data_IF_066060922825
#
_entry.id   IF_066060922825
#
_cell.length_a   1.000
_cell.length_b   1.000
_cell.length_c   1.000
_cell.angle_alpha   90.00
_cell.angle_beta   90.00
_cell.angle_gamma   90.00
#
_symmetry.space_group_name_H-M   'P 1'
#
loop_
_entity.id
_entity.type
_entity.pdbx_description
1 polymer ?
#
# COMPACT_ATOMS: atom_id res chain seq x y z
N UNK A 1 11.48 28.34 16.02
CA UNK A 1 11.37 26.92 15.89
C UNK A 1 12.09 26.40 14.76
N UNK A 2 12.76 25.74 14.07
CA UNK A 2 12.77 24.99 12.82
C UNK A 2 12.05 23.91 12.69
N UNK A 3 11.67 23.23 13.75
CA UNK A 3 10.88 22.06 13.85
C UNK A 3 9.62 22.24 13.04
N UNK A 4 8.97 23.26 13.96
CA UNK A 4 7.85 23.43 13.40
C UNK A 4 7.43 23.66 11.89
N UNK A 5 8.44 24.47 11.42
CA UNK A 5 8.56 24.43 9.98
C UNK A 5 8.57 23.21 8.99
N UNK A 6 9.59 22.21 9.62
CA UNK A 6 9.65 21.38 8.97
C UNK A 6 8.09 20.38 8.70
N UNK A 7 7.75 20.48 10.30
CA UNK A 7 6.77 19.60 10.20
C UNK A 7 5.21 20.03 9.42
N UNK A 8 5.02 21.10 8.95
CA UNK A 8 4.46 21.42 8.31
C UNK A 8 4.19 21.03 6.52
N UNK A 9 5.11 20.81 6.14
CA UNK A 9 5.42 20.69 4.65
C UNK A 9 5.02 18.50 4.34
N UNK A 10 5.33 18.19 5.46
CA UNK A 10 5.80 16.44 4.96
C UNK A 10 4.51 16.09 4.74
N UNK A 11 3.73 16.30 4.43
CA UNK A 11 2.41 15.87 3.83
C UNK A 11 2.19 15.99 2.53
N UNK A 12 2.91 17.38 2.02
CA UNK A 12 3.22 17.73 0.90
C UNK A 12 4.49 16.76 0.04
N UNK A 13 5.10 16.85 0.71
CA UNK A 13 6.50 15.79 0.10
C UNK A 13 5.96 14.44 -0.01
N UNK A 14 4.96 13.60 0.63
CA UNK A 14 4.48 12.25 0.61
C UNK A 14 3.55 12.38 -0.55
N UNK A 15 2.86 13.48 -0.17
CA UNK A 15 1.62 13.34 -1.61
C UNK A 15 2.58 13.65 -2.90
N UNK A 16 3.56 14.10 -3.08
CA UNK A 16 4.48 14.44 -4.05
C UNK A 16 5.02 12.41 -4.72
N UNK A 17 5.73 12.49 -3.38
CA UNK A 17 6.40 11.26 -3.51
C UNK A 17 5.64 10.21 -4.16
N UNK A 18 4.45 9.57 -3.77
CA UNK A 18 3.40 9.08 -4.61
C UNK A 18 2.86 9.15 -5.40
N UNK A 19 2.53 10.35 -5.99
CA UNK A 19 2.00 10.76 -7.25
C UNK A 19 2.70 11.17 -7.99
N UNK A 20 4.20 10.41 -7.96
CA UNK A 20 5.15 11.10 -9.00
C UNK A 20 5.30 9.50 -10.06
N UNK A 21 4.75 8.56 -9.63
CA UNK A 21 4.70 7.37 -10.59
C UNK A 21 2.76 6.36 -10.12
N UNK A 22 2.51 6.39 -11.47
CA UNK A 22 1.56 5.66 -11.33
C UNK A 22 1.35 4.26 -10.74
N UNK A 23 2.45 3.64 -10.85
CA UNK A 23 2.82 2.09 -10.09
C UNK A 23 2.83 2.93 -8.46
N UNK A 24 3.15 3.61 -7.95
CA UNK A 24 3.39 3.79 -6.69
C UNK A 24 1.87 4.35 -5.71
N UNK A 25 1.46 4.72 -6.77
CA UNK A 25 -0.63 4.88 -6.42
C UNK A 25 -1.15 3.63 -6.56
N UNK A 26 -0.83 2.80 -7.46
CA UNK A 26 -1.47 1.64 -7.57
C UNK A 26 -1.22 0.28 -5.82
N UNK A 27 0.63 0.98 -6.03
CA UNK A 27 0.89 -0.09 -4.77
C UNK A 27 0.28 0.60 -3.36
N UNK A 28 0.29 1.70 -2.88
CA UNK A 28 -0.42 2.15 -2.05
C UNK A 28 -2.10 1.91 -1.62
N UNK A 29 -2.63 1.51 -3.05
CA UNK A 29 -3.95 1.31 -3.03
C UNK A 29 -4.40 -0.14 -2.36
N UNK A 30 -3.37 -0.72 -3.19
CA UNK A 30 -3.32 -2.40 -3.17
C UNK A 30 -3.08 -2.32 -1.30
N UNK A 31 -1.99 -1.67 -0.71
CA UNK A 31 -1.66 -2.09 0.74
C UNK A 31 -2.66 -1.37 1.58
N UNK A 32 -4.00 -0.54 0.91
CA UNK A 32 -4.67 0.21 1.77
C UNK A 32 -5.12 -0.73 2.52
N UNK A 33 -5.84 -2.47 1.31
CA UNK A 33 -6.42 -3.34 2.48
C UNK A 33 -5.85 -4.02 2.97
N UNK A 34 -4.70 -4.60 2.95
CA UNK A 34 -4.16 -5.23 3.39
C UNK A 34 -2.55 -5.75 3.44
N UNK A 35 -1.53 -5.64 4.26
CA UNK A 35 -0.33 -5.86 3.79
C UNK A 35 -0.19 -6.99 2.98
N UNK A 36 1.07 -6.90 1.97
CA UNK A 36 1.44 -7.75 1.24
C UNK A 36 2.57 -7.53 0.91
N UNK A 37 3.74 -9.33 0.31
CA UNK A 37 4.56 -9.13 0.08
C UNK A 37 4.88 -8.58 -0.94
N UNK A 38 6.33 -7.95 -1.41
CA UNK A 38 6.61 -7.74 -3.09
C UNK A 38 6.07 -8.85 -3.94
N UNK A 39 6.58 -10.35 -3.90
CA UNK A 39 6.13 -11.00 -4.81
C UNK A 39 4.33 -11.07 -5.45
N UNK A 40 3.57 -10.53 -4.11
CA UNK A 40 2.03 -10.59 -4.34
C UNK A 40 1.99 -9.80 -4.90
N UNK A 41 2.50 -8.41 -5.07
CA UNK A 41 1.93 -6.84 -5.38
C UNK A 41 2.85 -7.17 -6.96
N UNK A 42 3.77 -7.82 -7.00
CA UNK A 42 3.85 -7.58 -8.27
C UNK A 42 3.26 -8.38 -8.97
N UNK A 43 2.33 -9.82 -8.70
CA UNK A 43 1.61 -10.65 -9.65
C UNK A 43 0.26 -9.95 -9.61
N UNK A 44 -0.09 -9.00 -8.70
CA UNK A 44 -1.13 -8.65 -8.49
C UNK A 44 -1.69 -7.56 -9.99
N UNK A 45 -0.32 -6.33 -10.07
CA UNK A 45 0.35 -5.16 -10.63
C UNK A 45 0.48 -5.54 -11.81
N UNK A 46 0.61 -7.13 -12.22
CA UNK A 46 1.69 -7.20 -13.26
C UNK A 46 2.72 -6.56 -13.93
N UNK A 47 3.77 -6.64 -12.78
CA UNK A 47 4.49 -5.73 -13.14
C UNK A 47 6.02 -6.79 -12.40
N UNK A 48 7.08 -6.57 -12.83
CA UNK A 48 8.14 -7.52 -13.00
C UNK A 48 9.08 -6.82 -11.42
N UNK A 49 9.26 -8.01 -10.77
CA UNK A 49 9.54 -7.55 -8.84
C UNK A 49 10.25 -6.38 -9.25
N UNK A 50 11.60 -6.22 -9.78
CA UNK A 50 12.38 -5.33 -9.97
C UNK A 50 11.79 -3.77 -9.73
N UNK A 51 11.16 -3.75 -10.56
CA UNK A 51 10.07 -2.48 -10.70
C UNK A 51 9.08 -2.53 -9.25
N UNK A 52 9.09 -3.24 -8.60
CA UNK A 52 8.03 -2.74 -7.97
C UNK A 52 8.97 -3.03 -6.48
N UNK A 53 10.23 -3.46 -6.25
CA UNK A 53 11.30 -3.33 -5.00
C UNK A 53 11.43 -2.16 -5.08
N UNK A 54 11.82 -1.28 -6.32
CA UNK A 54 12.48 -0.06 -6.49
C UNK A 54 11.04 0.96 -6.07
N UNK A 55 10.72 0.84 -6.25
CA UNK A 55 9.19 1.70 -5.50
C UNK A 55 8.55 1.60 -4.18
N UNK A 56 9.01 0.38 -3.90
CA UNK A 56 9.11 0.17 -2.43
C UNK A 56 10.00 0.50 -1.68
N UNK A 57 11.19 0.63 -2.07
CA UNK A 57 11.98 1.01 -1.65
C UNK A 57 12.30 2.24 -1.39
N UNK A 58 11.45 3.42 -2.81
CA UNK A 58 11.35 4.66 -2.49
C UNK A 58 10.40 5.17 -1.41
N UNK A 59 9.26 4.43 -1.27
CA UNK A 59 8.03 4.62 -0.50
C UNK A 59 8.62 4.49 1.03
N UNK A 60 9.56 3.53 0.95
CA UNK A 60 9.85 3.16 2.95
C UNK A 60 10.52 4.37 2.77
N UNK A 61 11.38 4.91 1.96
CA UNK A 61 12.48 5.94 2.36
C UNK A 61 11.68 7.64 2.78
N UNK A 62 10.37 7.37 2.02
CA UNK A 62 9.56 8.75 2.26
C UNK A 62 8.60 8.45 3.02
N UNK A 63 8.55 7.37 4.04
CA UNK A 63 8.00 6.74 5.33
C UNK A 63 6.42 7.11 4.84
N UNK A 64 6.16 6.06 3.89
CA UNK A 64 4.68 5.79 2.87
C UNK A 64 4.44 4.81 4.04
N UNK A 65 5.48 3.63 3.55
CA UNK A 65 5.04 2.47 3.93
C UNK A 65 6.27 1.86 4.93
N UNK A 66 5.88 0.81 5.59
CA UNK A 66 7.14 0.38 6.39
C UNK A 66 6.95 -1.35 6.27
N UNK A 67 7.91 -2.28 6.68
CA UNK A 67 7.97 -3.51 6.90
C UNK A 67 7.39 -3.81 7.87
N UNK A 68 6.35 -4.92 7.73
CA UNK A 68 5.64 -5.43 8.40
C UNK A 68 6.51 -6.38 9.24
N UNK A 69 6.27 -6.04 10.59
CA UNK A 69 6.34 -7.10 11.80
C UNK A 69 5.97 -7.50 13.20
N UNK A 70 6.06 -8.59 13.36
CA UNK A 70 4.90 -9.75 13.76
C UNK A 70 5.96 -10.66 14.63
N UNK A 71 5.00 -11.08 15.77
CA UNK A 71 5.73 -11.93 16.89
C UNK A 71 4.34 -12.84 16.83
N UNK A 72 5.19 -14.25 16.31
CA UNK A 72 3.90 -15.57 16.27
C UNK A 72 4.96 -16.68 17.18
N UNK A 73 4.36 -17.77 17.15
CA UNK A 73 4.57 -18.89 17.94
C UNK A 73 5.43 -19.76 16.45
N UNK A 74 5.86 -21.01 17.19
CA UNK A 74 6.09 -21.73 16.04
C UNK A 74 5.56 -22.74 15.35
N UNK A 75 4.23 -22.88 15.42
CA UNK A 75 2.82 -23.39 14.61
C UNK A 75 2.63 -22.53 14.15
N UNK A 76 2.46 -21.11 14.62
CA UNK A 76 1.41 -20.04 13.57
C UNK A 76 2.72 -19.65 12.29
N UNK A 77 4.10 -19.86 12.68
CA UNK A 77 5.03 -19.40 11.68
C UNK A 77 4.70 -19.94 10.52
N UNK A 78 4.25 -21.33 10.48
CA UNK A 78 3.67 -21.95 9.24
C UNK A 78 3.05 -21.31 8.23
N UNK A 79 2.22 -20.24 8.72
CA UNK A 79 1.59 -19.52 8.08
C UNK A 79 1.67 -18.66 7.30
N UNK A 80 3.41 -18.02 7.35
CA UNK A 80 3.75 -17.12 7.02
C UNK A 80 5.06 -17.43 5.84
N UNK A 81 4.35 -18.25 4.92
CA UNK A 81 5.49 -18.65 3.91
C UNK A 81 6.03 -17.77 3.68
N UNK A 82 7.44 -17.59 3.52
CA UNK A 82 8.62 -16.73 2.59
C UNK A 82 8.94 -15.58 3.94
N UNK A 83 8.34 -15.62 5.17
CA UNK A 83 8.88 -14.76 5.91
C UNK A 83 10.15 -14.91 6.56
N UNK A 84 10.87 -13.91 6.83
CA UNK A 84 12.11 -13.71 7.77
C UNK A 84 11.95 -13.29 9.05
N UNK A 85 12.91 -14.76 9.14
CA UNK A 85 13.17 -14.78 10.73
C UNK A 85 14.09 -13.87 11.54
N UNK A 86 13.74 -12.78 12.03
CA UNK A 86 14.45 -12.14 12.58
C UNK A 86 15.38 -12.29 14.10
N UNK A 87 14.61 -12.98 14.84
CA UNK A 87 15.10 -13.57 16.27
C UNK A 87 13.80 -14.24 16.95
N UNK A 88 14.76 -15.44 17.41
CA UNK A 88 13.88 -15.91 18.49
C UNK A 88 13.69 -15.28 19.71
N UNK A 89 12.30 -15.05 20.50
CA UNK A 89 12.17 -14.89 22.06
C UNK A 89 12.29 -15.60 22.90
N UNK A 90 12.89 -15.50 23.91
CA UNK A 90 13.49 -16.38 25.18
C UNK A 90 12.09 -17.48 25.09
N UNK A 91 10.77 -16.60 25.18
CA UNK A 91 9.86 -17.59 24.71
C UNK A 91 9.32 -18.63 24.11
N UNK A 92 10.44 -18.63 22.57
CA UNK A 92 10.29 -19.20 21.73
C UNK A 92 9.32 -18.81 20.52
N UNK A 93 9.04 -18.05 20.87
CA UNK A 93 8.52 -17.31 19.45
C UNK A 93 9.34 -16.62 18.66
N UNK A 94 8.62 -16.41 17.51
CA UNK A 94 9.68 -15.94 16.60
C UNK A 94 9.17 -14.38 16.06
N UNK A 95 10.04 -13.68 16.16
CA UNK A 95 10.12 -12.39 15.45
C UNK A 95 10.20 -11.95 13.93
N UNK A 96 9.42 -12.17 13.22
CA UNK A 96 8.98 -11.77 11.30
C UNK A 96 9.01 -10.88 10.95
N UNK A 97 9.46 -10.43 9.84
CA UNK A 97 9.01 -9.72 8.73
C UNK A 97 8.15 -10.36 7.88
N UNK A 98 7.20 -9.81 7.25
CA UNK A 98 6.20 -10.58 6.47
C UNK A 98 4.99 -9.35 5.66
N UNK A 99 6.11 -8.89 4.53
CA UNK A 99 5.31 -7.77 3.77
C UNK A 99 5.65 -6.50 3.88
N UNK A 100 5.09 -5.80 3.38
CA UNK A 100 5.17 -3.90 3.39
C UNK A 100 3.42 -3.94 3.79
N UNK A 101 3.37 -2.79 4.53
CA UNK A 101 2.22 -2.10 5.30
C UNK A 101 2.40 -0.55 5.09
N UNK A 102 1.08 -0.22 4.94
CA UNK A 102 1.02 1.79 5.00
C UNK A 102 1.51 1.91 6.44
N UNK A 103 2.37 2.78 6.39
CA UNK A 103 2.41 3.35 7.65
C UNK A 103 1.45 4.58 8.14
N UNK A 104 0.98 5.12 9.30
CA UNK A 104 0.22 6.35 9.47
C UNK A 104 -0.14 7.16 8.23
N UNK A 105 1.34 8.14 7.73
CA UNK A 105 1.63 9.04 6.88
C UNK A 105 1.09 8.39 5.73
N UNK A 106 1.34 7.36 5.12
CA UNK A 106 0.64 6.48 4.22
C UNK A 106 -1.22 6.27 3.62
N UNK A 107 -1.20 5.75 4.86
CA UNK A 107 -2.95 6.17 4.99
C UNK A 107 -3.40 7.23 4.94
N UNK A 108 -2.86 8.04 5.72
CA UNK A 108 -3.58 9.45 5.42
C UNK A 108 -2.91 10.19 4.03
N UNK A 109 -2.58 9.44 3.38
CA UNK A 109 -1.78 10.03 1.65
C UNK A 109 -3.09 9.81 0.57
N UNK A 110 -3.67 8.18 1.60
CA UNK A 110 -4.57 7.32 0.80
C UNK A 110 -5.80 8.06 0.66
N UNK A 111 -6.10 7.89 2.07
CA UNK A 111 -7.87 8.55 2.39
C UNK A 111 -7.98 10.12 2.08
N UNK A 112 -6.75 10.82 2.38
CA UNK A 112 -7.11 12.48 1.87
C UNK A 112 -6.72 12.49 0.22
N UNK A 113 -5.76 12.14 -0.60
CA UNK A 113 -5.51 12.38 -1.58
C UNK A 113 -5.67 11.43 -3.07
N UNK A 114 -5.86 10.18 -2.35
CA UNK A 114 -5.57 9.00 -3.62
C UNK A 114 -7.42 8.85 -3.64
N UNK A 115 -7.96 8.33 -2.58
CA UNK A 115 -9.05 7.86 -2.59
C UNK A 115 -10.23 8.78 -3.20
N UNK A 116 -10.27 9.96 -2.97
CA UNK A 116 -11.18 11.01 -3.55
C UNK A 116 -10.85 11.08 -4.98
N UNK A 117 -10.21 11.06 -5.06
CA UNK A 117 -9.32 10.89 -7.10
C UNK A 117 -10.59 9.88 -7.96
N UNK A 118 -10.29 8.76 -6.95
CA UNK A 118 -10.77 7.67 -7.25
C UNK A 118 -12.07 7.29 -7.82
N UNK A 119 -12.43 8.00 -5.87
CA UNK A 119 -14.17 8.05 -6.13
C UNK A 119 -14.55 8.60 -7.27
N UNK A 120 -14.11 9.68 -7.47
CA UNK A 120 -14.65 10.87 -8.86
C UNK A 120 -14.85 10.24 -9.91
N UNK A 121 -13.76 9.22 -10.65
CA UNK A 121 -13.74 8.75 -11.37
C UNK A 121 -14.71 7.73 -11.42
N UNK A 122 -15.03 6.65 -10.32
CA UNK A 122 -16.05 6.02 -10.50
C UNK A 122 -17.04 6.29 -10.29
N UNK A 123 -17.36 7.27 -10.07
CA UNK A 123 -18.92 7.90 -10.01
C UNK A 123 -19.30 8.78 -11.37
N UNK A 124 -18.37 9.66 -12.06
CA UNK A 124 -17.98 9.63 -13.39
C UNK A 124 -18.61 8.75 -14.13
N UNK A 125 -18.18 7.29 -14.45
CA UNK A 125 -18.20 6.08 -15.42
C UNK A 125 -19.41 5.83 -14.38
N UNK A 126 -20.05 5.90 -13.89
CA UNK A 126 -21.21 5.33 -13.14
C UNK A 126 -22.46 6.06 -13.89
N UNK A 127 -22.09 7.98 -14.00
CA UNK A 127 -22.87 8.19 -14.46
C UNK A 127 -22.97 8.19 -15.91
N UNK A 128 -22.21 7.90 -16.73
CA UNK A 128 -22.10 7.91 -18.30
C UNK A 128 -22.67 5.82 -18.44
N UNK A 129 -22.41 5.36 -17.71
CA UNK A 129 -23.36 4.16 -18.12
C UNK A 129 -24.46 3.98 -17.71
N UNK A 130 -25.21 5.11 -16.79
CA UNK A 130 -26.47 5.10 -16.75
C UNK A 130 -27.17 6.21 -17.55
N UNK A 131 -26.33 7.42 -18.18
CA UNK A 131 -27.03 7.48 -19.61
C UNK A 131 -27.07 6.84 -20.41
N UNK A 132 -25.98 6.12 -20.96
CA UNK A 132 -25.58 5.48 -22.02
C UNK A 132 -26.14 4.19 -22.29
N UNK A 133 -25.94 3.39 -21.22
CA UNK A 133 -26.64 1.68 -21.08
C UNK A 133 -26.81 1.36 -19.52
N UNK A 134 -28.12 0.73 -19.69
CA UNK A 134 -28.07 -0.18 -17.99
C UNK A 134 -26.96 -1.15 -18.07
N UNK A 135 -26.75 -1.90 -19.56
CA UNK A 135 -26.31 -3.11 -19.41
C UNK A 135 -24.64 -2.91 -19.01
N UNK A 136 -23.78 -2.01 -19.48
CA UNK A 136 -22.48 -1.83 -19.29
C UNK A 136 -22.52 -1.21 -17.78
N UNK A 137 -23.84 -0.59 -16.71
CA UNK A 137 -23.65 -0.77 -15.44
C UNK A 137 -23.37 -1.58 -14.13
N UNK A 138 -23.95 -2.52 -15.27
CA UNK A 138 -24.09 -4.06 -14.50
C UNK A 138 -23.15 -4.80 -15.00
N UNK A 139 -22.54 -4.66 -15.84
CA UNK A 139 -20.95 -5.33 -16.04
C UNK A 139 -19.93 -4.54 -15.17
N UNK A 140 -19.76 -3.13 -15.14
CA UNK A 140 -18.89 -2.97 -14.28
C UNK A 140 -18.58 -2.69 -12.98
N UNK A 141 -20.21 -3.45 -12.62
CA UNK A 141 -19.91 -3.95 -11.03
C UNK A 141 -19.13 -4.98 -10.53
N UNK A 142 -18.70 -5.57 -11.63
CA UNK A 142 -18.48 -7.05 -11.30
C UNK A 142 -17.02 -6.87 -11.11
#
# INVERSE_FOLDING_TARGET
MPEKKEKKKPIFEKVGLVFRNPMRIDIVRELSTSSQRPIDLANKLDVDRQNINYHLGALKRGGIIKTQKMEVSQEEASKFKGAIINKVTKEGKLKISYGVELTKNGKDVVNQFVDPLYEEVMVEKEHKAKSGSKKKKEESKL
#
